data_IF_309428717112
#
_entry.id   IF_309428717112
#
_cell.length_a   1.000
_cell.length_b   1.000
_cell.length_c   1.000
_cell.angle_alpha   90.00
_cell.angle_beta   90.00
_cell.angle_gamma   90.00
#
_symmetry.space_group_name_H-M   'P 1'
#
loop_
_entity.id
_entity.type
_entity.pdbx_description
1 polymer ?
#
# COMPACT_ATOMS: atom_id res chain seq x y z
N UNK A 1 7.65 9.85 -12.83
CA UNK A 1 8.12 11.00 -11.61
C UNK A 1 7.51 10.29 -10.19
N UNK A 2 7.16 8.82 -9.99
CA UNK A 2 6.76 7.98 -9.18
C UNK A 2 7.55 8.23 -8.25
N UNK A 3 8.96 7.63 -8.11
CA UNK A 3 10.25 7.41 -7.47
C UNK A 3 10.70 8.37 -6.80
N UNK A 4 10.97 9.59 -6.77
CA UNK A 4 10.98 10.65 -6.10
C UNK A 4 10.04 11.12 -4.80
N UNK A 5 8.74 10.85 -4.89
CA UNK A 5 8.27 11.03 -3.68
C UNK A 5 8.13 9.91 -2.44
N UNK A 6 8.63 9.00 -3.37
CA UNK A 6 8.48 7.84 -1.95
C UNK A 6 9.82 8.08 -1.32
N UNK A 7 10.79 8.81 -1.58
CA UNK A 7 12.06 8.94 -1.13
C UNK A 7 11.95 9.88 -0.07
N UNK A 8 10.98 11.28 -0.72
CA UNK A 8 10.65 12.20 0.21
C UNK A 8 9.85 11.55 1.32
N UNK A 9 8.92 10.94 1.00
CA UNK A 9 8.05 10.07 2.52
C UNK A 9 8.85 9.43 3.40
N UNK A 10 9.75 8.80 2.94
CA UNK A 10 11.13 8.12 3.78
C UNK A 10 12.08 8.89 4.51
N UNK A 11 12.50 10.17 3.76
CA UNK A 11 13.08 11.09 4.55
C UNK A 11 12.43 11.73 5.70
N UNK A 12 11.50 12.11 5.52
CA UNK A 12 10.49 12.93 6.88
C UNK A 12 10.40 11.85 8.07
N UNK A 13 9.94 10.38 7.64
CA UNK A 13 10.01 9.70 8.94
C UNK A 13 11.61 10.05 9.94
N UNK A 14 12.55 9.88 9.91
CA UNK A 14 13.49 10.50 10.45
C UNK A 14 13.20 11.42 11.44
N UNK A 15 12.07 12.55 11.20
CA UNK A 15 12.00 13.91 11.75
C UNK A 15 10.98 14.09 12.94
N UNK A 16 9.78 13.00 12.83
CA UNK A 16 8.62 13.15 13.33
C UNK A 16 8.12 12.15 13.68
N UNK A 17 8.47 10.96 14.62
CA UNK A 17 7.72 9.60 14.89
C UNK A 17 6.22 9.87 15.29
N UNK A 18 5.49 10.64 15.21
CA UNK A 18 4.11 10.45 15.37
C UNK A 18 3.48 10.77 14.37
N UNK A 19 3.67 11.40 13.42
CA UNK A 19 2.94 11.87 12.28
C UNK A 19 2.91 11.02 11.27
N UNK A 20 4.57 10.20 11.18
CA UNK A 20 4.82 9.35 9.80
C UNK A 20 3.94 7.69 10.56
N UNK A 21 3.34 7.08 11.45
CA UNK A 21 2.35 6.06 11.57
C UNK A 21 1.57 6.35 10.94
N UNK A 22 0.95 7.65 11.27
CA UNK A 22 -0.52 7.50 10.88
C UNK A 22 -0.43 8.00 9.35
N UNK A 23 0.48 8.41 9.03
CA UNK A 23 0.52 8.79 7.25
C UNK A 23 0.88 7.36 6.52
N UNK A 24 1.53 6.23 7.25
CA UNK A 24 1.69 4.95 7.07
C UNK A 24 0.31 3.99 7.04
N UNK A 25 -0.15 4.12 7.94
CA UNK A 25 -1.94 3.36 8.53
C UNK A 25 -2.43 3.96 7.95
N UNK A 26 -2.39 5.02 7.02
CA UNK A 26 -3.42 5.84 5.79
C UNK A 26 -3.22 5.26 4.06
N UNK A 27 -1.57 4.65 4.57
CA UNK A 27 -1.18 4.45 3.45
C UNK A 27 -1.71 3.41 2.89
N UNK A 28 -1.51 2.24 4.15
CA UNK A 28 -1.93 0.90 4.16
C UNK A 28 -3.62 0.69 4.08
N UNK A 29 -4.28 1.33 4.77
CA UNK A 29 -5.91 1.27 4.31
C UNK A 29 -6.13 2.08 3.28
N UNK A 30 -5.57 2.55 2.41
CA UNK A 30 -5.99 2.88 0.84
C UNK A 30 -5.26 2.11 0.38
N UNK A 31 -3.95 1.17 0.14
CA UNK A 31 -3.86 0.04 -0.39
C UNK A 31 -4.64 -0.75 -0.47
N UNK A 32 -4.99 -1.31 1.13
CA UNK A 32 -5.75 -2.39 0.95
C UNK A 32 -7.22 -2.61 0.47
N UNK A 33 -8.21 -1.30 0.60
CA UNK A 33 -9.00 -0.90 -0.51
C UNK A 33 -9.05 -0.91 -1.85
N UNK A 34 -7.80 -0.69 -2.15
CA UNK A 34 -7.51 -0.79 -3.89
C UNK A 34 -7.05 -2.56 -4.28
N UNK A 35 -6.95 -3.31 -3.62
CA UNK A 35 -6.34 -4.44 -3.41
C UNK A 35 -7.77 -5.30 -3.38
N UNK A 36 -8.86 -5.18 -2.13
CA UNK A 36 -9.97 -5.92 -1.87
C UNK A 36 -10.73 -5.10 -3.44
N UNK A 37 -11.04 -4.07 -4.19
CA UNK A 37 -11.31 -3.80 -5.06
C UNK A 37 -11.19 -4.38 -6.33
N UNK A 38 -9.62 -4.39 -6.26
CA UNK A 38 -9.22 -5.44 -7.39
C UNK A 38 -9.68 -6.81 -7.86
N UNK A 39 -9.45 -7.68 -6.52
CA UNK A 39 -10.32 -9.05 -6.68
C UNK A 39 -11.11 -8.93 -6.35
N UNK A 40 -12.43 -7.92 -6.28
CA UNK A 40 -13.71 -8.30 -6.21
C UNK A 40 -13.76 -7.94 -8.03
N UNK A 41 -13.43 -6.64 -8.88
CA UNK A 41 -13.13 -6.92 -10.23
C UNK A 41 -12.89 -8.15 -10.56
N UNK A 42 -11.56 -8.95 -9.85
CA UNK A 42 -10.85 -10.24 -10.71
C UNK A 42 -12.47 -10.76 -10.93
N UNK A 43 -12.85 -11.33 -10.06
CA UNK A 43 -14.10 -12.23 -10.02
C UNK A 43 -15.18 -11.92 -11.16
N UNK A 44 -15.65 -10.63 -10.66
CA UNK A 44 -16.62 -10.05 -11.61
C UNK A 44 -16.44 -10.10 -13.09
N UNK A 45 -15.08 -9.93 -13.42
CA UNK A 45 -14.55 -9.53 -14.70
C UNK A 45 -14.15 -11.13 -15.16
N UNK A 46 -13.65 -11.94 -14.58
CA UNK A 46 -12.60 -13.45 -14.74
C UNK A 46 -11.72 -12.69 -15.11
N UNK A 47 -10.92 -11.95 -14.36
CA UNK A 47 -9.86 -11.57 -14.73
C UNK A 47 -8.80 -11.84 -13.94
N UNK A 48 -7.79 -12.75 -14.35
CA UNK A 48 -6.90 -13.33 -13.06
C UNK A 48 -5.72 -12.24 -12.93
N UNK A 49 -5.21 -11.64 -14.25
CA UNK A 49 -4.15 -10.30 -13.57
C UNK A 49 -4.91 -9.19 -12.80
N UNK A 50 -6.12 -9.27 -12.91
CA UNK A 50 -6.78 -8.10 -11.26
C UNK A 50 -6.64 -9.07 -10.13
N UNK A 51 -6.37 -10.20 -9.81
CA UNK A 51 -5.81 -10.86 -9.03
C UNK A 51 -4.45 -10.96 -8.56
N UNK A 52 -3.87 -11.02 -9.52
CA UNK A 52 -2.01 -11.37 -9.15
C UNK A 52 -2.08 -9.46 -9.26
N UNK A 53 -2.29 -8.81 -9.40
CA UNK A 53 -2.62 -7.04 -9.14
C UNK A 53 -2.71 -6.79 -7.70
N UNK A 54 -3.91 -6.90 -7.37
CA UNK A 54 -4.39 -7.75 -5.92
C UNK A 54 -3.35 -8.15 -4.75
N UNK A 55 -3.01 -9.18 -5.35
CA UNK A 55 -1.94 -9.80 -4.58
C UNK A 55 -0.82 -8.97 -4.33
N UNK A 56 -0.07 -8.31 -5.28
CA UNK A 56 1.38 -7.48 -4.90
C UNK A 56 1.10 -6.70 -4.03
N UNK A 57 -0.48 -6.01 -3.90
CA UNK A 57 -0.61 -4.98 -3.13
C UNK A 57 -0.56 -4.96 -1.85
N UNK A 58 -1.39 -6.56 -1.45
CA UNK A 58 -0.97 -6.98 -0.34
C UNK A 58 0.31 -7.10 0.46
N UNK A 59 1.32 -8.07 -0.48
CA UNK A 59 2.62 -8.43 -0.36
C UNK A 59 3.06 -6.35 0.00
N UNK A 60 2.69 -5.50 -0.16
CA UNK A 60 3.36 -4.39 -0.03
C UNK A 60 2.69 -3.81 1.13
N UNK A 61 1.04 -3.96 1.52
CA UNK A 61 1.24 -3.79 2.83
C UNK A 61 1.66 -4.63 3.89
N UNK A 62 2.01 -5.98 3.86
CA UNK A 62 2.66 -6.78 4.47
C UNK A 62 3.96 -6.15 4.86
N UNK A 63 5.08 -5.66 4.07
CA UNK A 63 5.98 -4.95 4.27
C UNK A 63 5.61 -3.90 4.75
N UNK A 64 4.68 -2.65 4.44
CA UNK A 64 4.69 -1.38 5.24
C UNK A 64 4.70 -2.21 6.97
N UNK A 65 3.65 -2.97 6.68
CA UNK A 65 2.83 -3.04 8.30
C UNK A 65 4.18 -3.50 9.48
N UNK A 66 5.19 -4.60 8.59
CA UNK A 66 6.50 -4.91 9.44
C UNK A 66 7.25 -3.63 9.27
N UNK A 67 7.42 -2.66 8.96
CA UNK A 67 8.38 -1.38 8.96
C UNK A 67 7.46 -0.37 10.21
N UNK A 68 5.79 -0.63 10.95
CA UNK A 68 5.07 0.44 11.80
C UNK A 68 5.11 -0.55 12.61
N UNK A 69 5.32 -2.26 12.62
CA UNK A 69 4.93 -2.80 14.13
C UNK A 69 5.97 -2.66 15.05
#
# INVERSE_FOLDING_TARGET
>A
MFFENVVKGVTLVKRFPGMDQEAVMMEIKQLKQKADRLLAMSIRLNQPSLADEAERLYQQIDRLALLTG
#
